data_IF_896808140096
#
_entry.id   IF_896808140096
#
_cell.length_a   1.000
_cell.length_b   1.000
_cell.length_c   1.000
_cell.angle_alpha   90.00
_cell.angle_beta   90.00
_cell.angle_gamma   90.00
#
_symmetry.space_group_name_H-M   'P 1'
#
loop_
_entity.id
_entity.type
_entity.pdbx_description
1 polymer ?
#
# COMPACT_ATOMS: atom_id res chain seq x y z
N UNK A 1 -21.84 45.28 17.72
CA UNK A 1 -22.35 45.63 16.66
C UNK A 1 -23.03 44.53 16.30
N UNK A 2 -24.25 44.69 16.20
CA UNK A 2 -25.49 44.04 14.98
C UNK A 2 -25.65 44.67 13.99
N UNK A 3 -26.18 44.16 12.87
CA UNK A 3 -26.55 44.93 11.75
C UNK A 3 -27.96 45.06 12.00
N UNK A 4 -28.26 46.13 10.96
CA UNK A 4 -29.72 46.78 10.65
C UNK A 4 -30.91 45.17 11.18
N UNK A 5 -30.78 44.17 10.80
CA UNK A 5 -31.49 43.56 11.00
C UNK A 5 -31.12 42.26 12.20
N UNK A 6 -30.53 42.96 13.54
CA UNK A 6 -30.31 42.53 14.90
C UNK A 6 -29.78 41.16 14.98
N UNK A 7 -29.07 40.82 13.66
CA UNK A 7 -28.13 39.73 13.74
C UNK A 7 -26.98 39.75 14.04
N UNK A 8 -26.02 39.07 14.43
CA UNK A 8 -24.68 39.19 14.74
C UNK A 8 -23.98 38.19 13.95
N UNK A 9 -23.37 39.21 12.87
CA UNK A 9 -22.52 38.00 11.77
C UNK A 9 -21.26 37.72 12.32
N UNK A 10 -20.67 36.52 12.51
CA UNK A 10 -19.17 36.02 12.56
C UNK A 10 -18.68 35.61 11.51
N UNK A 11 -17.32 36.04 11.50
CA UNK A 11 -16.30 35.05 10.58
C UNK A 11 -15.71 34.26 11.30
N UNK A 12 -14.86 33.28 10.11
CA UNK A 12 -13.94 32.08 10.57
C UNK A 12 -12.70 32.20 9.96
N UNK A 13 -11.67 32.34 10.33
CA UNK A 13 -10.37 32.76 9.81
C UNK A 13 -9.55 31.46 10.53
N UNK A 14 -8.38 31.05 9.26
CA UNK A 14 -7.47 29.83 9.56
C UNK A 14 -6.15 30.76 9.97
N UNK A 15 -6.05 30.33 11.69
CA UNK A 15 -4.84 31.42 11.79
C UNK A 15 -3.89 30.04 12.44
N UNK A 16 -2.95 30.78 13.42
CA UNK A 16 -1.70 30.41 13.98
C UNK A 16 -2.35 29.74 15.85
N UNK A 17 -2.72 28.43 16.00
CA UNK A 17 -2.78 27.99 17.53
C UNK A 17 -2.28 28.63 18.57
N UNK A 18 -2.83 29.54 19.07
CA UNK A 18 -2.60 30.23 20.44
C UNK A 18 -3.78 30.51 21.58
N UNK A 19 -3.07 30.61 22.61
CA UNK A 19 -4.44 30.45 23.72
C UNK A 19 -5.13 31.96 23.95
N UNK A 20 -4.41 32.96 23.44
CA UNK A 20 -4.66 33.98 23.09
C UNK A 20 -6.26 34.15 22.32
N UNK A 21 -6.31 33.78 21.27
CA UNK A 21 -7.48 33.20 20.43
C UNK A 21 -8.27 32.42 20.53
N UNK A 22 -7.96 31.64 21.38
CA UNK A 22 -9.14 30.30 21.48
C UNK A 22 -8.86 28.88 20.96
N UNK A 23 -7.79 29.15 19.93
CA UNK A 23 -8.24 28.08 18.84
C UNK A 23 -7.07 26.52 19.00
N UNK A 24 -7.30 26.54 20.27
CA UNK A 24 -6.12 25.66 20.70
C UNK A 24 -6.54 24.09 20.49
N UNK A 25 -6.49 23.32 19.85
CA UNK A 25 -6.83 21.87 20.14
C UNK A 25 -6.15 21.27 21.19
N UNK A 26 -6.56 20.25 22.04
CA UNK A 26 -6.28 19.73 22.91
C UNK A 26 -5.76 18.21 22.64
N UNK A 27 -4.47 17.45 22.67
CA UNK A 27 -3.90 16.72 21.82
C UNK A 27 -4.57 15.59 23.02
N UNK A 28 -4.63 16.03 24.05
CA UNK A 28 -5.18 14.62 25.47
C UNK A 28 -6.64 14.13 24.36
N UNK A 29 -7.92 15.03 24.20
CA UNK A 29 -9.16 14.98 23.51
C UNK A 29 -9.14 14.06 22.02
N UNK A 30 -8.17 14.62 21.61
CA UNK A 30 -8.23 13.60 20.23
C UNK A 30 -7.30 12.32 21.01
N UNK A 31 -6.17 11.77 22.04
CA UNK A 31 -5.79 10.66 22.14
C UNK A 31 -6.75 10.24 23.15
N UNK A 32 -8.36 10.03 23.65
CA UNK A 32 -9.15 9.75 24.21
C UNK A 32 -10.08 9.04 23.29
N UNK A 33 -10.37 10.10 22.31
CA UNK A 33 -11.35 9.30 21.30
C UNK A 33 -11.10 8.95 20.35
N UNK A 34 -9.94 9.01 20.02
CA UNK A 34 -8.97 8.18 18.39
C UNK A 34 -7.90 7.18 19.23
N UNK A 35 -7.27 7.60 20.13
CA UNK A 35 -5.92 6.69 20.18
C UNK A 35 -4.64 7.75 19.94
N UNK A 36 -3.54 7.81 20.60
CA UNK A 36 -2.43 8.04 20.56
C UNK A 36 -1.62 8.11 19.01
N UNK A 37 -1.81 6.46 18.41
CA UNK A 37 -1.03 6.05 17.31
C UNK A 37 -1.96 6.99 16.59
N UNK A 38 -3.50 7.03 16.26
CA UNK A 38 -4.07 7.84 15.24
C UNK A 38 -3.45 9.47 15.27
N UNK A 39 -3.87 10.05 16.36
CA UNK A 39 -2.99 11.62 16.29
C UNK A 39 -1.59 11.58 15.46
N UNK A 40 -0.56 10.65 16.17
CA UNK A 40 1.11 10.37 15.58
C UNK A 40 1.07 10.45 14.20
N UNK A 41 0.10 9.60 13.55
CA UNK A 41 -0.12 9.09 11.84
C UNK A 41 -0.64 10.74 11.32
N UNK A 42 -1.89 10.49 11.95
CA UNK A 42 -2.21 12.09 11.15
C UNK A 42 -1.74 13.66 11.22
N UNK A 43 -1.00 13.79 12.47
CA UNK A 43 0.27 14.76 12.05
C UNK A 43 1.20 14.76 11.24
N UNK A 44 1.75 13.41 10.85
CA UNK A 44 2.09 12.81 10.00
C UNK A 44 1.81 12.59 8.57
N UNK A 45 0.61 12.50 8.26
CA UNK A 45 -0.05 12.60 7.72
C UNK A 45 -0.79 14.19 6.33
N UNK A 46 -0.74 14.74 7.53
CA UNK A 46 -1.20 16.29 7.54
C UNK A 46 -0.72 16.95 6.12
N UNK A 47 0.33 16.37 5.84
CA UNK A 47 1.32 17.10 4.22
C UNK A 47 2.87 16.97 4.93
N UNK A 48 3.78 17.58 3.64
CA UNK A 48 5.01 18.02 4.04
C UNK A 48 5.51 18.54 4.99
N UNK A 49 7.06 17.62 6.12
CA UNK A 49 6.93 18.36 7.77
C UNK A 49 7.29 19.52 7.08
N UNK A 50 8.00 20.13 6.47
CA UNK A 50 8.44 21.65 6.33
C UNK A 50 7.58 22.70 6.39
N UNK A 51 5.94 22.25 5.91
CA UNK A 51 4.79 23.08 5.79
C UNK A 51 4.23 23.87 6.39
N UNK A 52 3.26 24.88 6.59
CA UNK A 52 2.74 24.80 7.90
C UNK A 52 1.14 24.31 6.89
N UNK A 53 0.32 23.70 7.90
CA UNK A 53 -0.81 22.99 7.41
C UNK A 53 -1.64 23.25 8.53
N UNK A 54 -2.74 23.87 7.90
CA UNK A 54 -4.40 24.37 9.00
C UNK A 54 -4.83 22.63 9.36
N UNK A 55 -4.54 22.68 10.87
CA UNK A 55 -5.59 21.76 11.26
C UNK A 55 -6.59 21.73 11.12
N UNK A 56 -7.31 20.33 10.55
CA UNK A 56 -8.61 20.09 10.33
C UNK A 56 -9.03 18.55 10.46
N UNK A 57 -9.65 18.31 11.39
CA UNK A 57 -10.18 17.36 12.42
C UNK A 57 -10.98 16.54 11.53
N UNK A 58 -11.48 16.51 9.99
CA UNK A 58 -12.36 15.57 9.37
C UNK A 58 -10.87 14.53 9.00
N UNK A 59 -10.17 15.30 8.96
CA UNK A 59 -8.81 13.60 8.29
C UNK A 59 -8.37 12.65 8.87
N UNK A 60 -8.91 13.12 10.33
CA UNK A 60 -8.16 12.52 11.33
C UNK A 60 -9.06 10.78 11.35
N UNK A 61 -10.61 11.16 10.86
CA UNK A 61 -11.23 9.69 10.92
C UNK A 61 -10.91 8.49 9.86
N UNK A 62 -10.13 9.39 8.57
CA UNK A 62 -9.24 8.67 7.56
C UNK A 62 -8.46 7.78 8.37
N UNK A 63 -7.29 8.48 8.96
CA UNK A 63 -6.22 7.99 9.75
C UNK A 63 -6.64 6.75 10.42
N UNK A 64 -7.68 6.74 11.30
CA UNK A 64 -8.49 6.05 12.54
C UNK A 64 -8.98 4.82 11.81
N UNK A 65 -9.67 5.04 10.71
CA UNK A 65 -10.17 4.08 9.81
C UNK A 65 -9.10 3.32 9.23
N UNK A 66 -8.32 3.51 9.07
CA UNK A 66 -6.80 3.10 8.60
C UNK A 66 -6.72 1.64 9.26
N UNK A 67 -6.14 2.46 10.73
CA UNK A 67 -5.46 1.86 11.99
C UNK A 67 -6.63 0.64 11.80
N UNK A 68 -7.81 1.05 12.04
CA UNK A 68 -9.26 -0.47 12.26
C UNK A 68 -8.96 -1.29 10.88
N UNK A 69 -8.73 -0.96 9.90
CA UNK A 69 -8.53 -1.99 8.69
C UNK A 69 -6.97 -2.97 8.71
N UNK A 70 -5.78 -2.11 9.24
CA UNK A 70 -4.85 -2.55 9.66
C UNK A 70 -4.66 -3.89 10.77
N UNK A 71 -5.61 -3.39 12.01
CA UNK A 71 -6.03 -4.47 12.59
C UNK A 71 -6.46 -5.82 12.44
N UNK A 72 -7.48 -5.74 11.12
CA UNK A 72 -8.57 -6.53 10.41
C UNK A 72 -7.52 -7.36 9.71
N UNK A 73 -6.68 -6.56 9.15
CA UNK A 73 -5.70 -7.93 8.78
C UNK A 73 -5.12 -9.29 9.28
N UNK A 74 -4.95 -9.07 10.80
CA UNK A 74 -4.42 -9.85 11.65
C UNK A 74 -5.48 -10.99 12.47
N UNK A 75 -6.76 -10.25 11.94
CA UNK A 75 -7.91 -10.78 12.86
C UNK A 75 -9.03 -11.46 12.13
N UNK A 76 -9.86 -12.66 12.10
CA UNK A 76 -10.79 -12.98 11.85
C UNK A 76 -12.19 -11.47 11.53
N UNK A 77 -13.15 -11.40 10.78
CA UNK A 77 -13.97 -10.60 10.23
C UNK A 77 -15.04 -10.95 10.40
N UNK A 78 -16.57 -11.09 10.59
CA UNK A 78 -17.08 -11.43 10.26
C UNK A 78 -17.92 -10.41 9.27
N UNK A 79 -19.58 -10.82 8.70
CA UNK A 79 -20.35 -10.36 7.78
C UNK A 79 -20.67 -8.97 8.57
N UNK A 80 -20.60 -9.03 9.73
CA UNK A 80 -21.27 -7.84 10.37
C UNK A 80 -19.78 -6.95 10.64
N UNK A 81 -18.89 -7.15 10.42
CA UNK A 81 -17.47 -6.41 10.72
C UNK A 81 -16.93 -6.42 11.85
N UNK A 82 -17.60 -7.76 12.85
CA UNK A 82 -16.99 -7.26 14.01
C UNK A 82 -15.93 -8.35 14.30
N UNK A 83 -14.68 -8.19 14.93
CA UNK A 83 -13.65 -8.49 15.24
C UNK A 83 -13.64 -10.25 15.92
N UNK A 84 -12.79 -10.96 15.20
CA UNK A 84 -13.08 -12.39 16.35
C UNK A 84 -11.24 -12.57 16.69
N UNK A 85 -11.16 -13.47 16.47
CA UNK A 85 -10.31 -14.19 16.82
C UNK A 85 -8.46 -14.08 15.87
N UNK A 86 -7.67 -13.70 16.65
CA UNK A 86 -6.20 -13.67 15.47
C UNK A 86 -5.87 -15.03 14.63
N UNK A 87 -5.90 -14.54 13.36
CA UNK A 87 -5.86 -15.48 12.35
C UNK A 87 -4.43 -15.73 11.67
N UNK A 88 -3.44 -15.19 12.10
CA UNK A 88 -1.77 -14.96 11.67
C UNK A 88 -1.28 -16.31 12.00
N UNK A 89 -0.97 -17.17 11.19
CA UNK A 89 -0.26 -18.83 11.53
C UNK A 89 0.88 -18.57 12.74
N UNK A 90 1.25 -18.75 13.43
CA UNK A 90 2.30 -18.71 14.63
C UNK A 90 3.63 -19.34 13.91
N UNK A 91 4.63 -18.88 14.43
CA UNK A 91 6.04 -19.68 14.10
C UNK A 91 6.09 -21.33 14.14
N UNK A 92 7.11 -22.00 13.41
CA UNK A 92 7.03 -22.98 13.75
C UNK A 92 7.56 -22.90 15.18
N UNK A 93 7.14 -23.92 15.79
CA UNK A 93 8.23 -24.35 17.44
C UNK A 93 9.12 -24.63 17.25
N UNK A 94 9.60 -25.66 15.95
CA UNK A 94 10.70 -26.78 16.03
C UNK A 94 11.55 -26.23 14.75
N UNK A 95 12.57 -26.83 14.55
CA UNK A 95 12.96 -26.85 13.24
C UNK A 95 12.35 -27.94 12.43
N UNK A 96 12.06 -28.84 12.96
CA UNK A 96 11.30 -30.22 12.82
C UNK A 96 10.50 -30.08 12.17
N UNK A 97 9.39 -29.35 12.28
CA UNK A 97 7.85 -29.11 11.34
C UNK A 97 7.88 -29.16 9.78
N UNK A 98 7.18 -30.01 9.85
CA UNK A 98 7.33 -30.39 8.05
C UNK A 98 6.86 -29.03 7.85
N UNK A 99 8.20 -28.38 6.85
CA UNK A 99 7.68 -27.10 5.78
C UNK A 99 6.49 -28.11 5.30
N UNK A 100 5.37 -28.23 5.31
CA UNK A 100 4.36 -28.47 4.43
C UNK A 100 3.64 -27.17 3.61
N UNK A 101 3.73 -27.38 2.55
CA UNK A 101 3.62 -26.48 1.81
C UNK A 101 2.88 -24.72 1.67
N UNK A 102 4.26 -24.06 2.44
CA UNK A 102 3.75 -23.02 2.76
C UNK A 102 3.92 -22.01 1.09
N UNK A 103 2.38 -21.93 0.63
CA UNK A 103 2.40 -21.54 -0.09
C UNK A 103 2.94 -19.85 -0.29
N UNK A 104 4.19 -19.29 -0.55
CA UNK A 104 4.42 -17.98 -0.42
C UNK A 104 3.41 -17.33 -1.01
N UNK A 105 3.48 -16.36 -0.39
CA UNK A 105 2.40 -15.56 -1.02
C UNK A 105 3.12 -14.42 -1.83
N UNK A 106 3.46 -15.01 -3.21
CA UNK A 106 4.55 -14.06 -3.60
C UNK A 106 3.28 -12.35 -4.05
N UNK A 107 2.37 -12.32 -4.07
CA UNK A 107 1.90 -11.19 -4.39
C UNK A 107 1.86 -10.43 -2.92
N UNK A 108 1.38 -10.93 -1.83
CA UNK A 108 1.47 -10.24 -0.39
C UNK A 108 2.85 -9.80 -0.15
N UNK A 109 3.62 -10.41 -0.76
CA UNK A 109 5.39 -10.29 -0.28
C UNK A 109 5.93 -8.98 -1.47
N UNK A 110 5.36 -8.87 -2.74
CA UNK A 110 5.43 -8.02 -3.94
C UNK A 110 4.82 -6.72 -3.27
N UNK A 111 3.76 -6.57 -2.36
CA UNK A 111 3.63 -5.38 -2.25
C UNK A 111 4.11 -5.03 -1.08
N UNK A 112 4.48 -5.76 0.04
CA UNK A 112 5.25 -5.34 1.13
C UNK A 112 6.75 -4.73 0.90
N UNK A 113 7.50 -5.59 -0.08
CA UNK A 113 9.19 -5.10 -0.97
C UNK A 113 8.63 -3.77 -1.46
N UNK A 114 7.49 -3.49 -2.41
CA UNK A 114 7.45 -2.36 -2.69
C UNK A 114 6.92 -1.00 -1.64
N UNK A 115 6.31 -1.97 -0.34
CA UNK A 115 6.18 -1.14 0.58
C UNK A 115 7.28 -0.55 1.52
N UNK A 116 8.04 -1.47 1.75
CA UNK A 116 9.49 -1.36 2.88
C UNK A 116 10.10 -0.09 2.00
N UNK A 117 10.51 -0.25 -0.17
CA UNK A 117 11.15 0.76 -0.64
C UNK A 117 11.20 1.57 -0.18
N UNK A 118 9.55 2.21 -0.49
CA UNK A 118 8.94 3.65 -0.65
C UNK A 118 8.90 4.08 1.07
N UNK A 119 9.09 3.43 1.73
CA UNK A 119 9.12 3.96 3.04
C UNK A 119 10.16 4.64 3.48
N UNK A 120 11.04 3.50 3.03
CA UNK A 120 12.61 3.29 3.77
C UNK A 120 13.16 5.25 2.86
N UNK A 121 12.80 5.13 1.53
CA UNK A 121 13.01 6.29 0.79
C UNK A 121 12.67 7.38 1.29
N UNK A 122 10.81 7.63 1.66
CA UNK A 122 10.32 8.22 2.15
C UNK A 122 10.79 9.05 3.54
N UNK A 123 11.10 7.76 4.16
CA UNK A 123 11.77 8.22 6.03
C UNK A 123 13.44 8.73 5.80
N UNK A 124 13.65 8.89 5.16
CA UNK A 124 15.31 9.26 4.53
C UNK A 124 15.37 10.84 4.08
N UNK A 125 14.00 10.99 3.46
CA UNK A 125 13.33 12.41 3.16
C UNK A 125 12.48 13.01 3.37
N UNK A 126 12.31 12.63 5.15
CA UNK A 126 11.55 13.10 5.66
C UNK A 126 10.32 13.60 5.03
N UNK A 127 9.40 12.33 3.90
CA UNK A 127 8.12 12.65 3.49
C UNK A 127 7.03 11.67 4.01
N UNK A 128 7.12 12.09 5.38
CA UNK A 128 6.39 10.95 6.28
C UNK A 128 4.56 10.97 6.15
N UNK A 129 4.30 11.76 4.84
CA UNK A 129 2.95 12.23 4.43
C UNK A 129 2.53 10.75 3.72
N UNK A 130 3.61 10.92 2.44
CA UNK A 130 3.78 9.86 1.86
C UNK A 130 3.46 8.39 2.09
N UNK A 131 4.19 8.01 3.14
CA UNK A 131 4.90 7.17 3.80
C UNK A 131 3.37 6.43 4.56
N UNK A 132 2.40 7.17 4.88
CA UNK A 132 1.39 6.53 5.69
C UNK A 132 0.35 6.62 4.23
N UNK A 133 0.44 7.22 3.04
CA UNK A 133 -0.58 7.09 1.84
C UNK A 133 -0.02 5.42 1.35
N UNK A 134 1.12 5.18 1.31
CA UNK A 134 1.88 3.84 1.27
C UNK A 134 1.45 2.56 2.12
N UNK A 135 1.18 3.54 3.21
CA UNK A 135 0.50 2.09 4.43
C UNK A 135 -0.88 1.80 4.08
N UNK A 136 -1.75 2.82 3.65
CA UNK A 136 -3.15 2.71 3.07
C UNK A 136 -3.03 2.24 1.77
N UNK A 137 -2.07 2.25 1.16
CA UNK A 137 -2.50 1.46 -0.04
C UNK A 137 -2.00 0.03 -0.09
N UNK A 138 -0.86 -0.24 0.77
CA UNK A 138 -0.31 -1.52 1.02
C UNK A 138 -1.67 -2.66 2.07
N UNK A 139 -2.28 -1.74 2.88
CA UNK A 139 -3.46 -2.10 3.51
C UNK A 139 -4.77 -2.87 2.82
N UNK A 140 -5.27 -1.56 2.11
CA UNK A 140 -5.86 -2.29 1.51
C UNK A 140 -6.41 -3.57 0.22
N UNK A 141 -4.80 -3.22 -0.84
CA UNK A 141 -3.98 -4.12 -1.38
C UNK A 141 -3.68 -5.44 -0.58
N UNK A 142 -3.48 -5.76 0.10
CA UNK A 142 -3.35 -7.15 1.01
C UNK A 142 -4.77 -6.89 1.50
N UNK A 143 -5.47 -6.21 1.72
CA UNK A 143 -6.95 -6.92 2.00
C UNK A 143 -7.16 -7.38 1.06
N UNK A 144 -7.22 -7.13 -0.10
CA UNK A 144 -7.90 -7.36 -1.56
C UNK A 144 -7.95 -9.14 -1.47
N UNK A 145 -6.28 -8.96 -1.65
CA UNK A 145 -5.93 -10.58 -1.55
C UNK A 145 -5.78 -11.33 -0.44
N UNK A 146 -6.39 -11.01 0.42
CA UNK A 146 -7.05 -11.71 1.60
C UNK A 146 -5.66 -12.30 2.68
N UNK A 147 -4.83 -11.69 2.30
CA UNK A 147 -3.50 -12.06 2.63
C UNK A 147 -2.93 -12.01 4.26
N UNK A 148 -2.96 -13.59 5.01
CA UNK A 148 -2.83 -13.54 6.43
C UNK A 148 -1.40 -14.35 6.56
N UNK A 149 -0.23 -13.88 5.54
CA UNK A 149 0.96 -14.54 5.73
C UNK A 149 1.88 -13.73 6.44
N UNK A 150 2.28 -14.72 7.19
CA UNK A 150 3.33 -14.47 8.48
C UNK A 150 4.44 -13.29 7.86
N UNK A 151 4.68 -14.02 6.87
CA UNK A 151 6.26 -13.72 6.18
C UNK A 151 5.90 -12.21 5.77
N UNK A 152 4.82 -11.65 5.48
CA UNK A 152 4.27 -10.04 4.85
C UNK A 152 4.12 -9.34 6.01
N UNK A 153 2.97 -9.87 6.88
CA UNK A 153 2.13 -9.29 7.85
C UNK A 153 3.05 -9.09 9.23
N UNK A 154 3.99 -9.78 9.54
CA UNK A 154 5.19 -9.17 10.70
C UNK A 154 6.41 -8.10 10.11
N UNK A 155 6.68 -8.44 8.84
CA UNK A 155 7.93 -7.35 8.32
C UNK A 155 6.93 -6.19 8.55
N UNK A 156 5.75 -6.15 8.13
CA UNK A 156 4.62 -4.83 7.81
C UNK A 156 4.46 -4.30 9.47
N UNK A 157 4.53 -4.66 9.90
CA UNK A 157 4.30 -4.65 11.37
C UNK A 157 5.52 -3.53 12.19
N UNK A 158 6.69 -4.04 11.65
CA UNK A 158 7.75 -3.37 12.47
C UNK A 158 7.92 -2.04 11.30
N UNK A 159 7.98 -2.29 10.10
CA UNK A 159 7.22 -1.07 9.49
C UNK A 159 6.70 0.11 9.91
N UNK A 160 5.56 -0.35 9.91
CA UNK A 160 4.53 0.44 11.02
C UNK A 160 4.76 1.63 12.20
N UNK A 161 5.93 0.37 12.86
CA UNK A 161 6.15 1.05 14.37
C UNK A 161 6.48 2.29 14.48
N UNK A 162 7.27 3.24 13.72
CA UNK A 162 7.62 4.35 13.79
C UNK A 162 6.57 5.46 14.11
N UNK A 163 5.32 5.21 13.64
CA UNK A 163 4.56 6.32 13.05
C UNK A 163 3.13 5.65 13.91
N UNK A 164 2.91 4.39 14.54
CA UNK A 164 1.64 3.48 15.03
C UNK A 164 2.43 2.77 16.08
N UNK A 165 3.43 2.80 17.58
CA UNK A 165 4.10 2.16 17.80
C UNK A 165 3.26 1.05 19.15
N UNK A 166 1.88 1.35 19.03
CA UNK A 166 1.19 1.47 20.61
C UNK A 166 0.43 -0.14 19.88
N UNK A 167 0.00 0.11 18.93
CA UNK A 167 -0.55 -1.16 18.10
C UNK A 167 0.24 -2.09 17.48
N UNK A 168 1.21 -1.53 17.02
CA UNK A 168 2.34 -2.16 16.41
C UNK A 168 2.85 -3.07 17.46
N UNK A 169 2.94 -2.76 18.84
CA UNK A 169 3.41 -3.68 20.05
C UNK A 169 2.59 -4.74 19.86
N UNK A 170 1.48 -4.19 20.57
CA UNK A 170 0.57 -4.98 20.62
C UNK A 170 0.00 -6.62 19.47
N UNK A 171 0.07 -5.77 18.64
CA UNK A 171 0.66 -7.18 17.22
C UNK A 171 1.90 -7.85 17.02
N UNK A 172 2.72 -7.51 17.88
CA UNK A 172 3.90 -8.18 17.67
C UNK A 172 4.16 -8.87 18.93
N UNK A 173 3.70 -8.67 20.41
CA UNK A 173 3.15 -9.57 21.01
C UNK A 173 2.08 -10.77 20.57
N UNK A 174 0.63 -10.38 20.09
CA UNK A 174 0.09 -11.22 19.58
C UNK A 174 0.57 -12.28 18.40
N UNK A 175 2.05 -11.71 17.67
CA UNK A 175 2.36 -12.89 16.55
C UNK A 175 3.29 -13.95 17.99
N UNK A 176 3.06 -13.77 18.95
CA UNK A 176 4.36 -14.37 20.05
C UNK A 176 5.60 -14.11 20.26
N UNK A 177 5.93 -12.62 19.56
CA UNK A 177 7.44 -12.66 20.10
C UNK A 177 7.49 -11.78 21.67
N UNK A 178 8.35 -11.83 21.91
CA UNK A 178 9.18 -11.34 23.00
C UNK A 178 10.14 -10.26 23.16
N UNK A 179 9.70 -9.07 24.42
CA UNK A 179 10.47 -7.93 24.18
C UNK A 179 9.78 -6.94 23.37
N UNK A 180 10.44 -5.76 22.99
CA UNK A 180 9.60 -4.47 22.19
C UNK A 180 10.04 -4.30 21.05
N UNK A 181 8.97 -4.65 20.07
CA UNK A 181 9.34 -4.19 18.53
C UNK A 181 10.50 -3.03 18.07
N UNK A 182 10.51 -1.95 19.54
CA UNK A 182 11.40 -0.84 19.16
C UNK A 182 13.11 -1.23 18.91
N UNK A 183 12.92 -2.86 19.34
CA UNK A 183 14.57 -3.04 19.09
C UNK A 183 14.60 -4.00 18.17
N UNK A 184 13.83 -4.18 17.54
CA UNK A 184 13.71 -4.76 16.79
C UNK A 184 14.47 -3.79 14.84
N UNK A 185 15.46 -4.92 14.17
CA UNK A 185 15.98 -4.40 13.26
C UNK A 185 14.78 -3.84 12.38
N UNK A 186 14.89 -2.51 11.29
CA UNK A 186 14.44 -1.93 10.08
C UNK A 186 13.89 -3.28 9.02
N UNK A 187 12.46 -3.74 8.57
CA UNK A 187 12.45 -4.66 7.31
C UNK A 187 13.54 -3.99 6.16
N UNK A 188 14.14 -5.13 5.28
CA UNK A 188 15.11 -4.66 4.48
C UNK A 188 14.31 -5.13 2.71
N UNK A 189 14.58 -4.52 1.93
CA UNK A 189 14.19 -4.16 0.91
C UNK A 189 14.74 -5.72 0.12
N UNK A 190 14.30 -6.23 -0.57
CA UNK A 190 14.45 -7.64 -1.51
C UNK A 190 14.48 -7.48 -3.05
N UNK A 191 14.97 -7.07 -3.69
CA UNK A 191 14.67 -6.74 -5.22
C UNK A 191 13.44 -7.58 -5.99
N UNK A 192 14.73 -9.20 -5.76
CA UNK A 192 13.38 -10.37 -6.09
C UNK A 192 12.27 -10.54 -5.87
N UNK A 193 11.88 -9.70 -5.25
CA UNK A 193 10.05 -9.92 -4.77
C UNK A 193 9.22 -8.41 -5.83
N UNK A 194 9.99 -7.46 -6.09
CA UNK A 194 9.46 -6.41 -7.04
C UNK A 194 9.64 -6.36 -8.42
N UNK A 195 10.80 -7.15 -8.82
CA UNK A 195 11.37 -7.81 -10.28
C UNK A 195 10.35 -8.64 -11.11
N UNK A 196 9.29 -7.32 -11.83
CA UNK A 196 8.67 -7.86 -12.68
C UNK A 196 9.47 -9.14 -13.73
N UNK A 197 8.75 -10.13 -13.91
CA UNK A 197 9.21 -11.37 -14.69
C UNK A 197 8.59 -11.20 -15.95
N UNK A 198 7.31 -10.99 -15.84
CA UNK A 198 6.23 -10.47 -17.31
C UNK A 198 6.13 -9.08 -17.56
N UNK A 199 5.10 -8.63 -18.86
CA UNK A 199 4.45 -7.14 -18.96
C UNK A 199 3.71 -7.31 -19.80
N UNK A 200 2.74 -6.78 -20.12
CA UNK A 200 2.04 -6.46 -20.98
C UNK A 200 2.18 -5.86 -22.02
N UNK A 201 1.98 -6.29 -23.26
CA UNK A 201 2.40 -5.77 -24.45
C UNK A 201 1.46 -5.81 -25.41
N UNK A 202 0.96 -3.89 -25.46
CA UNK A 202 0.41 -3.44 -26.49
C UNK A 202 0.29 -4.64 -27.76
N UNK A 203 -0.65 -5.19 -28.67
CA UNK A 203 -0.62 -5.70 -29.73
C UNK A 203 -1.16 -5.28 -30.63
N UNK A 204 -0.88 -4.52 -31.77
CA UNK A 204 -1.48 -3.44 -32.77
C UNK A 204 -1.57 -3.89 -34.19
N UNK A 205 -2.20 -3.75 -35.04
CA UNK A 205 -2.34 -3.78 -36.44
C UNK A 205 -2.57 -2.50 -37.10
N UNK A 206 -1.35 -2.66 -37.93
CA UNK A 206 -1.20 -0.73 -38.87
C UNK A 206 -2.18 0.08 -37.85
N UNK A 207 -1.46 0.09 -37.11
CA UNK A 207 -1.27 1.13 -36.06
C UNK A 207 -2.10 1.10 -34.84
N UNK A 208 -3.40 0.22 -35.18
CA UNK A 208 -4.59 0.14 -34.42
C UNK A 208 -4.24 -0.78 -33.04
N UNK A 209 -4.73 -0.67 -31.65
CA UNK A 209 -4.35 -1.48 -30.54
C UNK A 209 -5.71 -2.75 -31.01
N UNK A 210 -5.07 -3.77 -30.66
CA UNK A 210 -6.27 -4.95 -31.02
C UNK A 210 -6.88 -5.45 -29.93
N UNK A 211 -5.29 -5.88 -28.77
CA UNK A 211 -5.42 -6.32 -27.17
C UNK A 211 -3.96 -6.31 -26.92
N UNK A 212 -4.22 -6.60 -25.46
CA UNK A 212 -2.48 -6.93 -24.76
C UNK A 212 -2.20 -8.27 -24.53
N UNK A 213 -1.11 -9.41 -24.61
CA UNK A 213 -0.69 -9.83 -24.23
C UNK A 213 0.78 -10.07 -23.01
N UNK A 214 0.52 -11.08 -22.02
CA UNK A 214 1.19 -10.84 -21.38
C UNK A 214 2.66 -11.61 -21.68
N UNK A 215 3.80 -10.92 -21.59
CA UNK A 215 5.27 -11.78 -22.67
C UNK A 215 6.32 -11.77 -21.45
N UNK A 216 7.08 -12.59 -20.88
CA UNK A 216 8.29 -12.70 -20.29
C UNK A 216 9.06 -11.37 -20.57
N UNK A 217 9.44 -10.84 -19.40
CA UNK A 217 10.62 -9.53 -19.80
C UNK A 217 11.89 -10.24 -20.56
N UNK A 218 12.14 -11.18 -20.02
CA UNK A 218 13.68 -11.75 -20.72
C UNK A 218 13.54 -11.83 -22.41
N UNK A 219 12.26 -12.31 -22.92
CA UNK A 219 12.55 -12.45 -24.03
C UNK A 219 13.31 -11.39 -25.34
N UNK A 220 14.23 -11.99 -26.23
CA UNK A 220 14.33 -11.41 -27.36
C UNK A 220 13.47 -10.73 -28.07
N UNK A 221 13.41 -9.75 -28.85
CA UNK A 221 12.69 -9.39 -30.23
C UNK A 221 12.16 -10.28 -31.37
N UNK A 222 13.16 -11.30 -31.14
CA UNK A 222 12.89 -12.64 -32.25
C UNK A 222 12.02 -13.45 -31.31
N UNK A 223 11.85 -13.75 -29.89
CA UNK A 223 11.27 -14.26 -29.23
C UNK A 223 9.97 -14.02 -29.23
N UNK A 224 9.42 -12.13 -29.09
CA UNK A 224 8.68 -11.44 -28.74
C UNK A 224 8.03 -11.40 -30.29
N UNK A 225 8.66 -11.97 -31.40
CA UNK A 225 7.90 -11.63 -32.57
C UNK A 225 7.44 -13.26 -32.54
N UNK A 226 7.73 -14.32 -32.65
CA UNK A 226 7.51 -15.36 -32.46
C UNK A 226 5.81 -15.55 -31.73
N UNK A 227 6.06 -15.06 -30.34
CA UNK A 227 5.06 -15.34 -29.82
C UNK A 227 3.65 -14.99 -30.30
N UNK A 228 4.00 -13.42 -30.36
CA UNK A 228 2.50 -12.85 -30.85
C UNK A 228 2.16 -13.20 -31.84
N UNK A 229 3.10 -13.92 -33.18
CA UNK A 229 2.92 -14.47 -34.41
C UNK A 229 1.94 -16.09 -34.06
N UNK A 230 2.45 -17.26 -32.65
CA UNK A 230 1.70 -18.11 -32.45
C UNK A 230 0.45 -17.79 -31.68
N UNK A 231 -0.17 -16.70 -31.42
CA UNK A 231 -1.09 -16.52 -30.80
C UNK A 231 -2.13 -16.23 -31.56
N UNK A 232 -3.46 -17.24 -30.98
CA UNK A 232 -4.75 -17.36 -31.50
C UNK A 232 -5.60 -15.76 -31.83
N UNK A 233 -5.27 -15.15 -31.28
CA UNK A 233 -6.33 -13.70 -31.64
C UNK A 233 -5.29 -12.97 -32.43
N UNK A 234 -4.14 -13.12 -32.59
CA UNK A 234 -3.06 -12.61 -33.92
C UNK A 234 -3.33 -13.46 -34.86
N UNK A 235 -3.42 -14.64 -34.26
CA UNK A 235 -4.01 -15.50 -36.05
C UNK A 235 -5.33 -14.75 -36.79
N UNK A 236 -6.39 -15.05 -35.38
CA UNK A 236 -7.73 -13.89 -36.08
C UNK A 236 -7.60 -12.93 -37.21
N UNK A 237 -6.68 -12.12 -36.39
CA UNK A 237 -7.19 -11.19 -36.77
C UNK A 237 -6.09 -10.79 -38.52
N UNK A 238 -5.00 -12.06 -38.15
CA UNK A 238 -4.39 -12.04 -39.48
C UNK A 238 -5.00 -12.71 -40.98
N UNK A 239 -6.11 -13.63 -40.31
CA UNK A 239 -7.37 -13.87 -41.55
C UNK A 239 -6.52 -15.00 -42.85
N UNK A 240 -4.93 -15.24 -42.10
CA UNK A 240 -4.36 -16.12 -42.86
C UNK A 240 -3.50 -15.31 -43.59
N UNK A 241 -3.56 -13.99 -43.37
CA UNK A 241 -2.37 -12.68 -44.08
C UNK A 241 -1.27 -13.34 -43.32
N UNK A 242 -0.18 -13.25 -44.03
CA UNK A 242 1.29 -12.94 -43.70
C UNK A 242 1.54 -10.95 -43.59
N UNK A 243 1.60 -10.82 -41.80
CA UNK A 243 2.40 -9.43 -42.08
C UNK A 243 3.72 -8.88 -42.92
N UNK A 244 3.57 -7.96 -43.12
CA UNK A 244 4.86 -7.73 -44.09
C UNK A 244 5.94 -6.69 -43.63
N UNK A 245 5.57 -6.46 -42.17
CA UNK A 245 6.57 -6.14 -41.11
C UNK A 245 6.18 -5.84 -39.89
N UNK A 246 6.91 -6.81 -39.15
CA UNK A 246 6.60 -6.65 -37.76
C UNK A 246 7.30 -6.00 -37.10
N UNK A 247 6.84 -5.13 -36.11
CA UNK A 247 7.77 -3.79 -35.46
C UNK A 247 7.69 -4.17 -34.03
N UNK A 248 8.53 -4.76 -33.63
CA UNK A 248 8.54 -5.39 -31.82
C UNK A 248 9.39 -3.78 -31.25
N UNK A 249 9.25 -3.10 -30.54
CA UNK A 249 10.04 -2.37 -29.83
C UNK A 249 9.65 -2.80 -28.18
N UNK A 250 10.77 -3.36 -27.71
CA UNK A 250 10.96 -4.12 -26.27
C UNK A 250 10.44 -3.37 -25.22
N UNK A 251 9.56 -3.63 -24.74
CA UNK A 251 8.90 -3.23 -23.17
C UNK A 251 7.64 -2.37 -23.66
N UNK A 252 7.57 -1.94 -24.99
CA UNK A 252 6.27 -1.03 -25.43
C UNK A 252 5.31 -1.34 -26.64
N UNK A 253 5.36 -1.91 -27.45
CA UNK A 253 4.99 -2.14 -28.34
C UNK A 253 4.71 -3.20 -29.12
N UNK A 254 4.22 -4.07 -29.81
CA UNK A 254 4.14 -4.64 -31.13
C UNK A 254 2.92 -4.03 -32.27
N UNK A 255 3.35 -4.16 -32.85
CA UNK A 255 2.53 -3.76 -34.09
C UNK A 255 3.18 -4.21 -35.35
N UNK A 256 1.79 -4.84 -36.25
CA UNK A 256 2.04 -5.94 -37.27
C UNK A 256 1.64 -4.98 -38.41
N UNK A 257 2.10 -5.29 -39.01
CA UNK A 257 2.26 -4.34 -40.25
C UNK A 257 1.44 -4.76 -41.50
N UNK A 258 0.05 -5.28 -42.38
CA UNK A 258 -0.12 -5.78 -43.47
C UNK A 258 0.49 -5.27 -44.83
#
# INVERSE_FOLDING_TARGET
>A
FLNENETYLVSREVEKMSKSKYNVVNPDDICEEYGADTLRMYEMFLGPLEQAKPWNTAGITGVYGFLKKFWKLFHEVDQEGNIGEFKVPQAPQSPQSPKGEQKVDAEGLKILHKTIKKVEEDIEHFSFNTSVSTFMIAVNELTAINCNAREVLEPLTVLLSPYAPHIAEELWEKLGHSGSIAAVPFPVYEEKYTRETSKEYPISFNGKMRFTMTLPLDLSKEEIEKAVLENEKTQEYLDGRTPKKVIVVPGKIVNLVG
#
